data_IF_134799527160
#
_entry.id   IF_134799527160
#
_cell.length_a   1.000
_cell.length_b   1.000
_cell.length_c   1.000
_cell.angle_alpha   90.00
_cell.angle_beta   90.00
_cell.angle_gamma   90.00
#
_symmetry.space_group_name_H-M   'P 1'
#
loop_
_entity.id
_entity.type
_entity.pdbx_description
1 polymer ?
#
# COMPACT_ATOMS: atom_id res chain seq x y z
N UNK A 1 -39.60 2.39 10.55
CA UNK A 1 -38.48 2.88 11.22
C UNK A 1 -37.77 2.15 11.39
N UNK A 2 -37.46 0.60 12.62
CA UNK A 2 -36.69 0.12 12.62
C UNK A 2 -36.36 -1.43 11.71
N UNK A 3 -37.30 -1.53 10.82
CA UNK A 3 -36.88 -2.46 9.99
C UNK A 3 -36.07 -1.78 8.80
N UNK A 4 -36.21 -0.61 8.44
CA UNK A 4 -35.50 0.25 7.49
C UNK A 4 -33.87 0.56 7.83
N UNK A 5 -33.76 0.59 8.88
CA UNK A 5 -32.49 0.80 9.40
C UNK A 5 -31.46 -0.37 9.72
N UNK A 6 -32.72 -1.47 9.83
CA UNK A 6 -31.64 -2.97 9.97
C UNK A 6 -31.80 -3.14 8.60
N UNK A 7 -32.73 -3.30 7.01
CA UNK A 7 -32.12 -3.28 6.27
C UNK A 7 -30.82 -2.49 5.47
N UNK A 8 -30.94 -1.14 6.14
CA UNK A 8 -29.75 -0.48 5.44
C UNK A 8 -28.22 -0.94 6.11
N UNK A 9 -28.01 -1.02 7.73
CA UNK A 9 -26.94 -2.09 7.98
C UNK A 9 -26.84 -3.22 7.52
N UNK A 10 -27.23 -3.95 7.00
CA UNK A 10 -27.24 -5.28 6.34
C UNK A 10 -26.50 -4.83 5.21
N UNK A 11 -27.14 -4.19 4.22
CA UNK A 11 -26.58 -3.93 2.62
C UNK A 11 -25.46 -3.02 2.74
N UNK A 12 -24.90 -2.25 3.61
CA UNK A 12 -23.97 -1.70 4.10
C UNK A 12 -22.67 -2.68 4.68
N UNK A 13 -22.99 -3.58 5.45
CA UNK A 13 -21.74 -4.56 5.54
C UNK A 13 -21.56 -5.51 4.44
N UNK A 14 -22.67 -5.78 3.26
CA UNK A 14 -22.54 -6.94 2.46
C UNK A 14 -21.70 -6.28 0.93
N UNK A 15 -22.11 -4.45 0.81
CA UNK A 15 -21.44 -3.81 -0.13
C UNK A 15 -20.13 -3.59 0.29
N UNK A 16 -19.56 -3.42 1.53
CA UNK A 16 -18.30 -2.70 1.71
C UNK A 16 -17.23 -3.62 1.24
N UNK A 17 -16.16 -3.10 0.48
CA UNK A 17 -15.27 -3.72 -0.55
C UNK A 17 -14.11 -4.22 0.93
N UNK A 18 -13.70 -5.25 0.69
CA UNK A 18 -12.59 -6.08 1.82
C UNK A 18 -11.61 -4.71 1.24
N UNK A 19 -11.32 -4.04 2.78
CA UNK A 19 -9.92 -3.10 3.22
C UNK A 19 -8.84 -3.83 3.49
N UNK A 20 -7.78 -4.30 2.61
CA UNK A 20 -6.89 -5.01 2.91
C UNK A 20 -5.62 -4.22 3.69
N UNK A 21 -5.13 -4.20 4.75
CA UNK A 21 -3.98 -3.50 4.86
C UNK A 21 -2.69 -4.71 4.07
N UNK A 22 -2.00 -4.36 3.55
CA UNK A 22 -0.25 -4.95 3.41
C UNK A 22 0.32 -4.66 4.45
N UNK A 23 0.96 -5.59 5.39
CA UNK A 23 1.68 -5.15 5.67
C UNK A 23 3.70 -5.60 5.98
N UNK A 24 4.46 -5.02 5.92
CA UNK A 24 5.76 -5.97 5.84
C UNK A 24 6.99 -6.03 7.10
N UNK A 25 7.17 -7.40 7.31
CA UNK A 25 7.71 -7.77 8.63
C UNK A 25 9.54 -7.26 8.18
N UNK A 26 10.06 -6.56 9.13
CA UNK A 26 11.78 -6.83 9.07
C UNK A 26 12.09 -7.69 9.42
N UNK A 27 11.99 -9.47 10.06
CA UNK A 27 12.27 -10.36 10.22
C UNK A 27 12.64 -11.01 9.16
N UNK A 28 12.25 -10.55 7.62
CA UNK A 28 12.83 -10.86 6.76
C UNK A 28 14.26 -10.57 6.29
N UNK A 29 14.61 -9.15 6.67
CA UNK A 29 15.67 -8.26 6.33
C UNK A 29 17.09 -9.27 6.92
N UNK A 30 18.34 -9.44 6.16
CA UNK A 30 19.16 -9.87 7.18
C UNK A 30 19.95 -8.32 7.56
N UNK A 31 19.82 -8.06 8.76
CA UNK A 31 20.47 -6.73 8.94
C UNK A 31 21.24 -7.32 10.25
N UNK A 32 22.38 -6.98 10.10
CA UNK A 32 23.42 -7.18 11.12
C UNK A 32 23.52 -6.38 12.45
N UNK A 33 22.71 -5.31 12.83
CA UNK A 33 22.47 -4.36 13.50
C UNK A 33 21.40 -4.64 14.55
N UNK A 34 20.37 -5.63 14.30
CA UNK A 34 18.84 -5.36 14.86
C UNK A 34 18.52 -4.06 15.16
N UNK A 35 18.57 -2.80 14.02
CA UNK A 35 17.81 -1.41 13.93
C UNK A 35 16.57 -1.99 13.99
N UNK A 36 15.33 -0.94 14.35
CA UNK A 36 14.48 -1.09 13.98
C UNK A 36 14.25 -0.27 12.32
N UNK A 37 14.17 -1.05 11.45
CA UNK A 37 14.09 -0.60 10.04
C UNK A 37 12.16 -0.40 9.92
N UNK A 38 11.78 0.45 9.41
CA UNK A 38 10.62 1.00 9.41
C UNK A 38 10.11 0.86 8.10
N UNK A 39 8.99 -0.45 7.53
CA UNK A 39 8.77 -0.49 6.60
C UNK A 39 7.29 -0.13 6.26
N UNK A 40 6.40 0.61 7.05
CA UNK A 40 6.03 1.32 7.03
C UNK A 40 4.94 2.07 5.83
N UNK A 41 6.28 2.19 5.05
CA UNK A 41 5.83 3.18 3.69
C UNK A 41 5.26 2.20 2.48
N UNK A 42 6.14 1.06 2.87
CA UNK A 42 5.95 -0.18 1.77
C UNK A 42 4.36 -0.56 1.40
N UNK A 43 3.85 -0.27 3.00
CA UNK A 43 2.47 -0.89 3.31
C UNK A 43 1.52 0.18 2.24
N UNK A 44 2.07 1.22 1.45
CA UNK A 44 1.27 2.14 0.70
C UNK A 44 1.68 1.47 -0.78
N UNK A 45 0.16 1.62 -1.69
CA UNK A 45 0.51 1.15 -2.61
C UNK A 45 1.02 2.24 -3.57
N UNK A 46 2.11 1.58 -4.67
CA UNK A 46 2.75 2.54 -5.73
C UNK A 46 3.74 3.40 -4.87
N UNK A 47 4.07 3.09 -3.77
CA UNK A 47 5.02 3.81 -2.77
C UNK A 47 6.55 3.62 -3.58
N UNK A 48 7.55 4.41 -3.95
CA UNK A 48 9.05 4.22 -3.92
C UNK A 48 9.53 4.69 -3.14
N UNK A 49 10.69 4.02 -2.69
CA UNK A 49 11.50 4.72 -1.35
C UNK A 49 12.19 5.61 -2.06
N UNK A 50 13.01 6.71 -1.71
CA UNK A 50 13.67 7.88 -2.11
C UNK A 50 14.69 7.39 -1.90
N UNK A 51 15.98 7.76 -3.14
CA UNK A 51 17.13 6.91 -3.65
C UNK A 51 17.82 7.23 -4.84
N UNK A 52 18.55 6.83 -5.01
CA UNK A 52 19.46 6.64 -6.58
C UNK A 52 18.80 5.12 -7.16
N UNK A 53 18.67 5.57 -8.54
CA UNK A 53 17.61 4.56 -9.30
C UNK A 53 18.58 4.97 -10.50
N UNK A 54 18.60 3.59 -11.65
CA UNK A 54 19.05 4.01 -12.25
C UNK A 54 16.98 3.58 -13.46
N UNK A 55 16.93 4.49 -14.16
CA UNK A 55 15.80 4.78 -14.98
C UNK A 55 15.71 5.17 -16.22
N UNK A 56 14.76 4.88 -17.00
CA UNK A 56 14.78 5.17 -18.66
C UNK A 56 13.65 7.08 -18.52
N UNK A 57 13.80 7.40 -19.04
CA UNK A 57 13.59 9.20 -18.90
C UNK A 57 12.63 9.11 -20.40
N UNK A 58 11.24 9.09 -20.02
CA UNK A 58 10.94 9.36 -21.42
C UNK A 58 10.46 10.71 -21.71
N UNK A 59 10.10 11.23 -22.83
CA UNK A 59 9.58 13.44 -23.02
C UNK A 59 9.22 13.04 -23.97
N UNK A 60 7.48 13.09 -24.11
CA UNK A 60 6.43 13.23 -25.02
C UNK A 60 7.09 11.72 -25.79
N UNK A 61 6.53 10.57 -24.88
CA UNK A 61 7.09 9.36 -25.58
C UNK A 61 8.14 8.83 -26.56
N UNK A 62 9.37 9.62 -26.23
CA UNK A 62 10.48 9.35 -26.93
C UNK A 62 11.53 9.20 -25.79
N UNK A 63 12.02 8.01 -25.71
CA UNK A 63 13.27 8.25 -24.85
C UNK A 63 14.56 8.65 -24.78
N UNK A 64 14.67 9.62 -23.78
CA UNK A 64 15.78 10.41 -23.78
C UNK A 64 17.01 9.46 -23.32
N UNK A 65 18.25 9.53 -23.72
CA UNK A 65 19.76 9.01 -23.97
C UNK A 65 20.52 10.33 -23.29
#
# INVERSE_FOLDING_TARGET
MKLTRLALLITLNVLTLPTGATEFSAGFLKNSDHSSVDLSAFSRDGYVAPGDYLLDIYLNDRLIR
#
